data_IF_344547518629
#
_entry.id   IF_344547518629
#
_cell.length_a   1.000
_cell.length_b   1.000
_cell.length_c   1.000
_cell.angle_alpha   90.00
_cell.angle_beta   90.00
_cell.angle_gamma   90.00
#
_symmetry.space_group_name_H-M   'P 1'
#
loop_
_entity.id
_entity.type
_entity.pdbx_description
1 polymer ?
#
# COMPACT_ATOMS: atom_id res chain seq x y z
N UNK A 1 45.33 -6.49 -10.45
CA UNK A 1 45.91 -5.98 -9.39
C UNK A 1 45.43 -4.56 -8.19
N UNK A 2 45.89 -3.49 -8.99
CA UNK A 2 45.43 -1.99 -8.00
C UNK A 2 43.97 -2.00 -7.69
N UNK A 3 43.19 -2.33 -8.72
CA UNK A 3 41.82 -2.04 -8.16
C UNK A 3 41.19 -3.18 -6.80
N UNK A 4 41.77 -4.11 -7.28
CA UNK A 4 41.11 -5.09 -5.97
C UNK A 4 42.31 -4.91 -4.70
N UNK A 5 42.93 -4.00 -4.31
CA UNK A 5 43.76 -3.82 -3.46
C UNK A 5 42.79 -2.12 -3.06
N UNK A 6 42.47 -1.72 -3.72
CA UNK A 6 42.21 0.04 -3.56
C UNK A 6 40.62 -0.84 -2.73
N UNK A 7 39.92 -1.84 -3.45
CA UNK A 7 38.37 -2.10 -2.78
C UNK A 7 38.52 -2.58 -1.46
N UNK A 8 39.23 -3.31 -1.37
CA UNK A 8 39.76 -3.77 0.38
C UNK A 8 40.64 -2.91 0.97
N UNK A 9 41.11 -2.08 0.79
CA UNK A 9 41.13 -1.20 1.82
C UNK A 9 40.06 -0.24 1.88
N UNK A 10 39.03 0.13 1.10
CA UNK A 10 37.89 0.37 0.81
C UNK A 10 37.01 -0.10 1.95
N UNK A 11 36.86 -1.38 1.98
CA UNK A 11 36.05 -2.31 2.61
C UNK A 11 36.82 -2.47 4.03
N UNK A 12 38.04 -2.43 4.28
CA UNK A 12 38.45 -2.57 5.71
C UNK A 12 38.01 -1.06 6.57
N UNK A 13 38.49 -0.43 5.64
CA UNK A 13 37.98 1.52 6.01
C UNK A 13 36.88 1.61 6.55
N UNK A 14 35.65 0.95 6.29
CA UNK A 14 33.92 1.04 6.37
C UNK A 14 34.58 0.11 7.37
N UNK A 15 34.50 -1.21 7.38
CA UNK A 15 34.43 -1.97 8.47
C UNK A 15 34.92 -1.44 10.36
N UNK A 16 35.95 -0.39 9.86
CA UNK A 16 36.72 -0.20 11.34
C UNK A 16 35.62 1.21 11.72
N UNK A 17 35.51 2.15 10.62
CA UNK A 17 34.90 3.26 10.89
C UNK A 17 33.26 2.72 11.45
N UNK A 18 33.01 1.82 11.10
CA UNK A 18 31.46 1.03 11.27
C UNK A 18 31.37 0.44 12.65
N UNK A 19 32.54 0.21 13.34
CA UNK A 19 32.24 -0.66 14.81
C UNK A 19 31.28 0.14 15.97
N UNK A 20 31.49 1.36 15.65
CA UNK A 20 30.99 2.04 17.09
C UNK A 20 29.21 2.39 16.62
N UNK A 21 28.41 2.14 17.22
CA UNK A 21 26.84 1.97 17.76
C UNK A 21 26.41 3.50 17.03
N UNK A 22 25.53 3.55 16.31
CA UNK A 22 24.66 4.00 15.37
C UNK A 22 24.25 5.52 15.83
N UNK A 23 24.52 6.75 15.73
CA UNK A 23 23.79 7.74 16.39
C UNK A 23 22.25 8.40 15.89
N UNK A 24 21.65 9.06 16.89
CA UNK A 24 20.33 9.24 16.85
C UNK A 24 19.70 9.30 15.29
N UNK A 25 20.36 10.06 14.72
CA UNK A 25 19.53 10.47 13.50
C UNK A 25 20.41 8.98 11.95
N UNK A 26 21.10 8.16 12.35
CA UNK A 26 21.27 6.68 12.08
C UNK A 26 20.13 5.97 12.35
N UNK A 27 19.76 5.88 13.39
CA UNK A 27 18.94 5.02 13.96
C UNK A 27 17.41 5.16 13.66
N UNK A 28 17.31 7.09 13.23
CA UNK A 28 15.91 7.22 12.98
C UNK A 28 15.73 6.84 10.97
N UNK A 29 16.80 7.03 10.96
CA UNK A 29 16.71 6.99 9.14
C UNK A 29 16.85 5.16 9.21
N UNK A 30 17.85 4.45 9.41
CA UNK A 30 17.17 2.84 9.51
C UNK A 30 16.13 2.57 9.92
N UNK A 31 15.54 3.06 10.88
CA UNK A 31 13.87 3.10 11.68
C UNK A 31 13.07 3.10 10.45
N UNK A 32 13.01 4.09 9.38
CA UNK A 32 12.38 4.46 8.51
C UNK A 32 13.07 3.48 7.40
N UNK A 33 13.99 3.46 7.07
CA UNK A 33 14.43 2.16 6.14
C UNK A 33 13.68 0.72 6.20
N UNK A 34 13.36 0.21 7.68
CA UNK A 34 12.70 -0.99 8.15
C UNK A 34 11.61 -1.00 8.00
N UNK A 35 10.65 0.61 8.30
CA UNK A 35 9.35 0.31 8.30
C UNK A 35 8.62 0.21 6.72
N UNK A 36 9.45 1.22 5.99
CA UNK A 36 9.36 1.34 4.45
C UNK A 36 9.55 -0.55 4.12
N UNK A 37 10.29 -1.51 4.52
CA UNK A 37 10.05 -2.60 4.34
C UNK A 37 9.27 -3.36 4.58
N UNK A 38 8.60 -2.87 5.50
CA UNK A 38 7.74 -3.57 6.50
C UNK A 38 6.81 -3.50 5.76
N UNK A 39 6.19 -2.22 5.75
CA UNK A 39 4.78 -1.69 4.53
C UNK A 39 4.68 -2.72 2.90
N UNK A 40 5.71 -2.52 2.81
CA UNK A 40 5.98 -2.77 1.48
C UNK A 40 5.88 -4.92 1.83
N UNK A 41 6.63 -5.17 2.37
CA UNK A 41 6.28 -6.71 2.82
C UNK A 41 4.52 -7.12 2.73
N UNK A 42 3.75 -6.61 3.78
CA UNK A 42 2.69 -6.15 4.53
C UNK A 42 1.75 -6.04 3.48
N UNK A 43 1.92 -4.81 2.26
CA UNK A 43 1.13 -4.60 1.09
C UNK A 43 1.67 -5.33 -0.49
N UNK A 44 1.67 -6.75 -0.27
CA UNK A 44 1.81 -7.70 -1.30
C UNK A 44 0.67 -8.22 -2.30
N UNK A 45 0.70 -7.45 -3.64
CA UNK A 45 -0.46 -8.06 -4.47
C UNK A 45 0.01 -9.47 -5.37
N UNK A 46 -0.58 -10.05 -5.33
CA UNK A 46 -0.92 -11.78 -5.79
C UNK A 46 -1.42 -10.94 -7.34
N UNK A 47 -0.66 -11.64 -8.88
CA UNK A 47 -0.68 -11.20 -9.98
C UNK A 47 -1.55 -12.32 -10.90
N UNK A 48 -2.21 -13.23 -10.13
CA UNK A 48 -2.35 -14.23 -10.91
C UNK A 48 -4.67 -14.11 -11.68
N UNK A 49 -4.81 -14.02 -12.61
CA UNK A 49 -6.05 -14.07 -13.38
C UNK A 49 -6.76 -14.50 -12.31
N UNK A 50 -8.11 -14.10 -11.78
CA UNK A 50 -9.10 -15.13 -10.87
C UNK A 50 -9.75 -15.03 -11.95
N UNK A 51 -10.62 -15.89 -11.66
CA UNK A 51 -12.24 -16.67 -12.40
C UNK A 51 -13.22 -15.99 -11.00
N UNK A 52 -13.50 -15.03 -11.68
CA UNK A 52 -14.76 -14.33 -11.28
C UNK A 52 -16.06 -14.99 -11.32
N UNK A 53 -16.27 -14.87 -9.91
CA UNK A 53 -18.22 -15.54 -9.26
C UNK A 53 -19.24 -14.69 -10.48
N UNK A 54 -19.92 -15.27 -11.66
CA UNK A 54 -20.54 -14.68 -12.57
C UNK A 54 -21.83 -14.21 -11.97
N UNK A 55 -22.35 -14.92 -11.16
CA UNK A 55 -23.49 -13.94 -9.73
C UNK A 55 -23.09 -12.92 -9.18
N UNK A 56 -21.82 -13.30 -8.60
CA UNK A 56 -21.30 -11.74 -7.48
C UNK A 56 -21.10 -10.62 -8.68
N UNK A 57 -20.61 -10.78 -9.88
CA UNK A 57 -20.36 -9.97 -10.66
C UNK A 57 -21.92 -9.04 -11.54
N UNK A 58 -22.91 -10.07 -11.21
CA UNK A 58 -24.16 -9.85 -12.02
C UNK A 58 -24.75 -8.96 -10.66
N UNK A 59 -24.71 -9.04 -9.61
CA UNK A 59 -24.90 -8.50 -8.44
C UNK A 59 -24.57 -7.36 -8.47
N UNK A 60 -23.87 -7.02 -8.49
CA UNK A 60 -23.12 -5.32 -9.00
C UNK A 60 -24.20 -4.22 -9.39
N UNK A 61 -24.95 -3.62 -8.58
CA UNK A 61 -25.64 -2.31 -8.60
C UNK A 61 -24.97 -1.38 -8.65
N UNK A 62 -25.17 -0.73 -9.92
CA UNK A 62 -24.72 0.23 -10.82
C UNK A 62 -25.13 1.58 -9.76
N UNK A 63 -25.72 1.54 -8.63
CA UNK A 63 -26.08 2.85 -7.96
C UNK A 63 -25.52 2.98 -6.52
N UNK A 64 -24.62 1.72 -6.76
CA UNK A 64 -24.21 1.81 -4.96
C UNK A 64 -24.34 0.84 -4.37
N UNK A 65 -23.64 -0.27 -3.92
CA UNK A 65 -24.61 -1.65 -2.25
C UNK A 65 -22.98 -1.63 -2.16
N UNK A 66 -23.12 -2.31 -0.87
CA UNK A 66 -21.84 -3.04 0.36
C UNK A 66 -22.33 -4.13 0.04
N UNK A 67 -21.26 -4.62 0.05
CA UNK A 67 -20.89 -6.60 0.01
C UNK A 67 -20.13 -7.00 1.15
N UNK A 68 -20.53 -8.19 2.06
CA UNK A 68 -19.50 -8.46 2.63
C UNK A 68 -19.03 -9.82 1.84
N UNK A 69 -17.75 -9.72 2.16
CA UNK A 69 -16.77 -10.82 1.81
C UNK A 69 -16.07 -11.16 2.37
N UNK A 70 -15.07 -12.02 2.40
CA UNK A 70 -14.02 -12.54 3.04
C UNK A 70 -12.80 -13.07 2.04
N UNK A 71 -12.08 -12.21 1.58
CA UNK A 71 -11.41 -12.52 0.26
C UNK A 71 -9.92 -11.73 1.21
N UNK A 72 -8.50 -12.76 1.04
CA UNK A 72 -7.32 -12.36 0.83
C UNK A 72 -7.20 -10.52 0.59
N UNK A 73 -6.53 -9.49 1.28
CA UNK A 73 -5.64 -8.80 1.39
C UNK A 73 -5.29 -8.84 -0.28
N UNK A 74 -4.29 -9.58 0.02
CA UNK A 74 -2.80 -9.91 -1.40
C UNK A 74 -4.36 -9.83 -2.67
N UNK A 75 -4.78 -10.65 -2.60
CA UNK A 75 -5.54 -11.54 -3.57
C UNK A 75 -6.45 -10.68 -4.75
N UNK A 76 -6.94 -9.85 -3.56
CA UNK A 76 -8.16 -8.74 -3.70
C UNK A 76 -7.93 -7.93 -5.21
N UNK A 77 -7.15 -7.11 -5.48
CA UNK A 77 -7.03 -6.42 -5.93
C UNK A 77 -7.05 -6.95 -7.72
N UNK A 78 -6.30 -8.42 -7.90
CA UNK A 78 -7.13 -9.16 -8.94
C UNK A 78 -7.78 -9.81 -9.18
N UNK A 79 -8.70 -9.85 -8.19
CA UNK A 79 -10.50 -10.25 -8.02
C UNK A 79 -11.13 -8.86 -8.58
N UNK A 80 -10.89 -7.71 -7.82
CA UNK A 80 -11.17 -6.56 -8.56
C UNK A 80 -11.20 -6.27 -9.99
N UNK A 81 -9.76 -6.31 -10.60
CA UNK A 81 -9.24 -6.19 -12.08
C UNK A 81 -10.42 -7.30 -13.03
N UNK A 82 -10.38 -8.64 -12.45
CA UNK A 82 -10.82 -9.28 -13.15
C UNK A 82 -12.80 -9.17 -13.08
N UNK A 83 -13.75 -8.52 -11.58
CA UNK A 83 -14.89 -7.89 -12.31
C UNK A 83 -14.64 -6.53 -12.87
N UNK A 84 -14.20 -6.00 -13.17
CA UNK A 84 -13.59 -4.60 -13.64
C UNK A 84 -13.86 -4.92 -15.16
N UNK A 85 -12.85 -5.93 -15.56
CA UNK A 85 -12.91 -6.70 -16.99
C UNK A 85 -13.66 -6.60 -17.73
N UNK A 86 -14.07 -5.72 -18.95
CA UNK A 86 -15.08 -5.76 -20.05
C UNK A 86 -16.15 -4.87 -19.77
N UNK A 87 -15.90 -3.74 -18.49
CA UNK A 87 -17.01 -2.60 -18.36
C UNK A 87 -16.40 -1.48 -19.18
N UNK A 88 -17.57 -0.68 -20.27
CA UNK A 88 -17.63 0.22 -21.32
C UNK A 88 -17.48 1.02 -20.17
N UNK A 89 -17.60 1.56 -18.82
CA UNK A 89 -18.04 2.87 -18.37
C UNK A 89 -16.56 2.66 -17.55
N UNK A 90 -16.83 4.13 -16.57
CA UNK A 90 -15.85 3.89 -15.13
C UNK A 90 -16.74 3.63 -13.97
N UNK A 91 -15.83 2.63 -13.21
CA UNK A 91 -16.28 2.03 -12.22
C UNK A 91 -15.28 2.55 -11.00
N UNK A 92 -15.43 3.06 -9.78
CA UNK A 92 -15.32 2.80 -8.65
C UNK A 92 -15.73 1.62 -7.42
N UNK A 93 -14.31 1.07 -6.89
CA UNK A 93 -14.65 -0.10 -6.11
C UNK A 93 -13.97 0.24 -4.76
N UNK A 94 -14.31 0.58 -3.51
CA UNK A 94 -14.00 0.60 -2.47
C UNK A 94 -14.02 -0.94 -1.51
N UNK A 95 -12.82 -1.49 -1.39
CA UNK A 95 -12.51 -2.24 -0.14
C UNK A 95 -12.43 -1.98 1.14
N UNK A 96 -12.59 -2.54 2.10
CA UNK A 96 -12.18 -2.30 3.16
C UNK A 96 -11.72 -3.25 4.07
N UNK A 97 -10.37 -3.67 4.35
CA UNK A 97 -9.29 -4.64 4.73
C UNK A 97 -9.27 -4.12 6.39
N UNK A 98 -8.82 -4.99 7.21
CA UNK A 98 -8.52 -5.39 8.62
C UNK A 98 -8.00 -6.60 8.80
N UNK A 99 -6.34 -6.41 9.01
CA UNK A 99 -5.13 -7.29 8.63
C UNK A 99 -4.81 -7.51 7.74
N UNK A 100 -5.30 -9.07 7.02
CA UNK A 100 -4.86 -9.58 6.24
C UNK A 100 -6.51 -9.94 4.92
N UNK A 101 -7.54 -9.59 5.79
CA UNK A 101 -8.65 -9.58 5.21
C UNK A 101 -9.11 -8.76 4.83
N UNK A 102 -10.11 -8.72 3.28
CA UNK A 102 -11.03 -7.58 3.26
C UNK A 102 -12.44 -8.02 3.18
N UNK A 103 -13.26 -7.17 4.29
CA UNK A 103 -14.79 -7.47 4.92
C UNK A 103 -15.83 -7.23 3.83
N UNK A 104 -15.34 -6.08 3.28
CA UNK A 104 -16.41 -5.61 2.96
C UNK A 104 -15.76 -4.50 1.33
N UNK A 105 -16.34 -4.80 0.53
CA UNK A 105 -16.54 -4.10 -0.80
C UNK A 105 -17.75 -3.06 -1.72
N UNK A 106 -17.60 -2.00 -1.60
CA UNK A 106 -18.32 -1.29 -2.15
C UNK A 106 -18.38 -1.04 -3.66
N UNK A 107 -18.60 -1.22 -4.70
CA UNK A 107 -19.09 -0.47 -5.60
C UNK A 107 -19.79 0.71 -6.38
N UNK A 108 -18.89 1.52 -7.24
CA UNK A 108 -19.99 2.09 -7.70
C UNK A 108 -20.17 2.84 -9.34
N UNK A 109 -20.83 3.23 -10.13
CA UNK A 109 -20.62 3.11 -11.36
C UNK A 109 -20.88 5.06 -11.84
N UNK A 110 -19.61 5.40 -12.80
CA UNK A 110 -19.94 6.67 -13.00
C UNK A 110 -21.13 7.05 -13.95
N UNK A 111 -21.95 8.16 -13.27
CA UNK A 111 -22.95 8.85 -14.12
C UNK A 111 -22.80 8.50 -15.32
N UNK A 112 -21.97 8.76 -16.19
CA UNK A 112 -21.76 8.94 -17.64
C UNK A 112 -20.33 7.87 -18.12
N UNK A 113 -20.00 8.23 -19.26
CA UNK A 113 -18.43 7.59 -20.05
C UNK A 113 -16.81 8.65 -19.28
N UNK A 114 -17.39 9.78 -18.78
CA UNK A 114 -16.41 10.66 -18.97
C UNK A 114 -15.77 10.96 -17.27
N UNK A 115 -16.37 10.55 -16.77
CA UNK A 115 -16.00 11.00 -15.15
C UNK A 115 -16.79 9.85 -14.14
N UNK A 116 -16.00 9.33 -12.94
CA UNK A 116 -16.74 9.08 -11.79
C UNK A 116 -16.45 9.73 -10.66
N UNK A 117 -17.72 10.52 -10.10
CA UNK A 117 -17.48 11.17 -8.59
C UNK A 117 -17.78 9.76 -7.43
N UNK A 118 -16.90 9.56 -6.53
CA UNK A 118 -17.59 8.46 -5.88
C UNK A 118 -18.76 8.85 -5.36
N UNK A 119 -19.74 8.28 -5.27
CA UNK A 119 -21.27 8.01 -4.46
C UNK A 119 -20.74 7.94 -3.37
N UNK A 120 -19.69 7.75 -2.52
CA UNK A 120 -19.35 7.39 -0.70
C UNK A 120 -18.48 8.78 -0.74
N UNK A 121 -19.16 9.59 0.59
CA UNK A 121 -18.32 10.35 0.82
C UNK A 121 -16.92 9.98 1.47
N UNK A 122 -15.72 10.50 1.33
CA UNK A 122 -14.65 10.32 2.76
C UNK A 122 -15.15 10.10 3.78
N UNK A 123 -15.75 10.93 4.14
CA UNK A 123 -16.13 10.80 5.98
C UNK A 123 -17.39 9.74 6.11
N UNK A 124 -18.05 9.37 4.93
CA UNK A 124 -18.75 8.30 5.01
C UNK A 124 -17.78 6.75 5.37
N UNK A 125 -16.83 6.81 4.02
CA UNK A 125 -15.76 5.52 3.98
C UNK A 125 -15.36 5.56 5.61
N UNK A 126 -14.82 6.58 6.25
CA UNK A 126 -14.05 6.71 7.47
C UNK A 126 -15.13 5.45 8.63
N UNK A 127 -16.26 6.68 8.80
CA UNK A 127 -17.57 5.66 9.42
C UNK A 127 -17.60 4.61 9.41
N UNK A 128 -17.64 3.67 8.05
CA UNK A 128 -17.84 2.76 7.92
C UNK A 128 -16.77 1.43 8.02
N UNK A 129 -15.03 2.51 7.84
CA UNK A 129 -14.16 1.92 8.63
C UNK A 129 -14.18 1.95 9.97
N UNK A 130 -14.49 2.42 10.41
CA UNK A 130 -14.65 2.90 12.02
C UNK A 130 -15.50 1.53 12.83
N UNK A 131 -16.48 1.44 12.07
CA UNK A 131 -17.89 0.31 12.33
C UNK A 131 -17.58 -0.81 12.57
N UNK A 132 -16.40 -1.23 10.99
CA UNK A 132 -16.16 -2.19 10.75
C UNK A 132 -14.42 -3.03 11.32
N UNK A 133 -14.35 -1.73 11.96
CA UNK A 133 -13.00 -1.87 12.85
C UNK A 133 -11.38 -1.93 11.60
N UNK A 134 -12.14 -1.53 10.12
CA UNK A 134 -10.46 -1.65 9.27
C UNK A 134 -10.38 -0.72 9.31
N UNK A 135 -9.00 -1.17 9.17
CA UNK A 135 -7.64 -0.47 9.21
C UNK A 135 -7.10 0.11 7.51
N UNK A 136 -7.36 -0.48 6.58
CA UNK A 136 -6.96 -0.57 5.26
C UNK A 136 -8.37 0.04 4.55
N UNK A 137 -8.25 1.14 3.74
CA UNK A 137 -9.22 1.72 2.25
C UNK A 137 -8.16 1.16 1.05
N UNK A 138 -8.81 0.21 0.20
CA UNK A 138 -8.38 -0.33 -0.97
C UNK A 138 -9.07 0.84 -2.27
N UNK A 139 -8.86 1.24 -3.11
CA UNK A 139 -9.52 2.31 -4.25
C UNK A 139 -9.31 1.62 -5.01
N UNK A 140 -10.15 1.29 -6.41
CA UNK A 140 -9.90 0.94 -7.89
C UNK A 140 -10.70 1.75 -8.39
N UNK A 141 -10.23 2.00 -9.76
CA UNK A 141 -10.80 2.05 -10.51
C UNK A 141 -10.40 1.68 -11.96
N UNK A 142 -11.47 1.77 -13.07
CA UNK A 142 -11.24 1.70 -14.60
C UNK A 142 -11.40 2.83 -15.51
N UNK A 143 -10.38 2.63 -16.58
CA UNK A 143 -10.59 3.90 -17.58
C UNK A 143 -11.75 2.73 -18.95
N UNK A 144 -12.67 4.14 -19.61
CA UNK A 144 -13.05 2.69 -20.06
C UNK A 144 -12.43 2.12 -21.78
N UNK A 145 -11.00 2.72 -21.75
CA UNK A 145 -10.28 2.32 -22.52
C UNK A 145 -8.78 1.24 -22.29
N UNK A 146 -9.18 0.81 -21.18
CA UNK A 146 -8.66 -0.06 -20.21
C UNK A 146 -6.78 0.77 -20.15
N UNK A 147 -6.59 2.08 -19.99
CA UNK A 147 -5.59 2.12 -19.62
C UNK A 147 -5.24 2.53 -18.19
N UNK A 148 -3.92 1.67 -17.81
CA UNK A 148 -3.56 1.73 -16.77
C UNK A 148 -2.61 2.39 -16.27
N UNK A 149 -2.56 3.69 -16.49
CA UNK A 149 -1.94 4.77 -16.08
C UNK A 149 -2.82 5.81 -15.32
N UNK A 150 -2.53 6.31 -14.45
CA UNK A 150 -3.62 6.81 -13.34
C UNK A 150 -3.71 8.74 -14.60
N UNK A 151 -4.51 9.71 -14.61
CA UNK A 151 -4.74 10.64 -14.44
C UNK A 151 -3.70 11.86 -13.65
N UNK A 152 -3.92 12.54 -13.97
CA UNK A 152 -4.06 14.02 -13.12
C UNK A 152 -4.56 14.12 -11.92
N UNK A 153 -5.98 14.32 -12.33
CA UNK A 153 -7.19 13.99 -11.34
C UNK A 153 -6.68 12.86 -10.48
N UNK A 154 -6.46 12.04 -10.93
CA UNK A 154 -6.63 10.35 -9.99
C UNK A 154 -5.69 10.76 -9.12
N UNK A 155 -4.34 11.57 -9.62
CA UNK A 155 -3.40 11.66 -8.53
C UNK A 155 -3.56 12.54 -7.29
N UNK A 156 -4.79 13.61 -7.76
CA UNK A 156 -4.55 14.73 -7.22
C UNK A 156 -6.06 14.39 -6.08
N UNK A 157 -7.24 13.28 -6.65
CA UNK A 157 -7.78 13.08 -5.84
C UNK A 157 -7.40 11.89 -4.95
N UNK A 158 -6.98 11.15 -5.48
CA UNK A 158 -6.49 9.97 -4.34
C UNK A 158 -5.34 11.01 -3.17
N UNK A 159 -4.82 12.06 -3.10
CA UNK A 159 -3.84 13.18 -2.20
C UNK A 159 -5.03 13.03 -1.35
N UNK A 160 -6.09 13.86 -1.74
CA UNK A 160 -7.11 14.44 -1.06
C UNK A 160 -7.85 13.82 -0.22
N UNK A 161 -7.81 12.17 -0.79
CA UNK A 161 -8.60 11.35 -0.03
C UNK A 161 -7.33 11.08 1.18
N UNK A 162 -6.37 10.49 0.64
CA UNK A 162 -5.66 9.98 1.07
C UNK A 162 -5.16 10.67 2.68
N UNK A 163 -4.95 12.27 2.53
CA UNK A 163 -4.90 13.07 3.75
C UNK A 163 -5.84 12.91 4.43
N UNK A 164 -7.17 12.93 4.06
CA UNK A 164 -8.89 12.89 4.50
C UNK A 164 -8.40 11.65 5.47
N UNK A 165 -7.74 10.29 4.89
CA UNK A 165 -8.02 8.66 5.61
C UNK A 165 -6.68 8.71 6.72
N UNK A 166 -5.61 9.38 6.74
CA UNK A 166 -4.64 9.14 7.23
C UNK A 166 -4.82 10.30 8.20
N UNK A 167 -5.15 11.42 8.47
CA UNK A 167 -6.09 11.73 9.71
C UNK A 167 -6.53 11.03 10.46
N UNK A 168 -7.60 10.23 9.63
CA UNK A 168 -8.34 9.60 10.93
C UNK A 168 -7.70 8.10 10.76
N UNK A 169 -6.42 7.11 10.91
CA UNK A 169 -5.90 6.29 10.86
C UNK A 169 -6.09 5.64 10.48
N UNK A 170 -6.24 5.85 8.98
CA UNK A 170 -6.61 4.59 7.82
C UNK A 170 -5.48 4.93 6.74
N UNK A 171 -5.67 3.96 6.09
CA UNK A 171 -4.51 3.26 5.32
C UNK A 171 -5.25 3.72 3.76
N UNK A 172 -4.68 4.60 2.72
CA UNK A 172 -5.16 4.67 1.22
C UNK A 172 -4.36 3.92 0.19
N UNK A 173 -4.73 2.77 -0.22
CA UNK A 173 -4.09 2.68 -1.44
C UNK A 173 -5.03 2.45 -3.04
N UNK A 174 -4.59 2.89 -3.29
CA UNK A 174 -4.90 3.02 -4.87
C UNK A 174 -4.77 2.49 -6.13
N UNK A 175 -5.63 1.83 -7.35
CA UNK A 175 -5.38 1.03 -8.54
C UNK A 175 -6.25 1.58 -9.59
N UNK A 176 -5.38 1.51 -10.61
CA UNK A 176 -6.05 1.27 -12.19
C UNK A 176 -5.94 0.12 -12.59
N UNK A 177 -7.28 -0.31 -12.67
CA UNK A 177 -7.73 -1.51 -13.04
C UNK A 177 -8.04 -1.85 -14.90
N UNK A 178 -7.17 -2.65 -15.43
CA UNK A 178 -7.86 -2.79 -16.77
C UNK A 178 -7.26 -4.12 -17.79
N UNK A 179 -8.44 -4.80 -18.06
CA UNK A 179 -7.99 -6.17 -18.92
C UNK A 179 -8.02 -6.87 -18.17
N UNK A 180 -8.21 -7.14 -16.90
CA UNK A 180 -8.25 -7.85 -15.80
C UNK A 180 -6.72 -7.74 -15.10
N UNK A 181 -6.06 -6.48 -15.36
CA UNK A 181 -4.87 -6.25 -14.29
C UNK A 181 -5.18 -5.10 -14.04
N UNK A 182 -3.88 -4.99 -12.99
CA UNK A 182 -4.13 -3.64 -11.94
C UNK A 182 -2.37 -2.83 -11.72
N UNK A 183 -2.80 -1.68 -11.31
CA UNK A 183 -1.25 -1.36 -11.44
C UNK A 183 -2.06 -0.02 -10.00
N UNK A 184 -1.12 -0.32 -9.00
CA UNK A 184 -0.91 0.13 -7.85
C UNK A 184 -0.41 1.87 -8.70
N UNK A 185 -0.96 3.26 -7.94
CA UNK A 185 -0.61 4.28 -8.03
C UNK A 185 -0.39 5.27 -6.93
N UNK A 186 -0.94 4.84 -6.48
CA UNK A 186 -1.04 5.79 -4.81
C UNK A 186 -0.89 5.49 -3.75
N UNK A 187 -0.47 5.26 -2.68
CA UNK A 187 -0.46 4.92 -1.22
C UNK A 187 -0.02 6.21 -0.32
N UNK A 188 -1.03 6.04 0.80
CA UNK A 188 -0.70 6.40 1.90
C UNK A 188 -1.17 5.61 3.02
N UNK A 189 -0.28 5.75 4.26
CA UNK A 189 -0.22 4.58 5.35
C UNK A 189 0.12 5.67 6.41
N UNK A 190 -0.69 5.60 7.44
CA UNK A 190 -0.57 6.31 8.75
C UNK A 190 0.51 5.71 9.32
N UNK A 191 1.40 6.74 10.21
CA UNK A 191 2.04 6.33 11.42
C UNK A 191 1.78 5.39 12.03
N UNK A 192 0.42 5.42 12.97
CA UNK A 192 -0.26 4.90 13.56
C UNK A 192 -0.33 3.24 13.44
N UNK A 193 -0.26 2.91 12.48
CA UNK A 193 -0.23 1.57 11.61
C UNK A 193 0.92 0.75 11.62
N UNK A 194 2.29 1.99 11.32
CA UNK A 194 3.51 1.37 11.50
C UNK A 194 4.53 2.13 11.68
N UNK A 195 4.33 2.20 14.06
CA UNK A 195 5.08 3.56 14.09
C UNK A 195 6.23 3.38 14.16
N UNK A 196 6.92 4.91 13.43
CA UNK A 196 7.93 4.96 13.37
C UNK A 196 9.22 4.21 14.74
N UNK A 197 8.82 5.04 15.71
CA UNK A 197 9.36 4.60 17.05
C UNK A 197 9.50 3.19 17.70
N UNK A 198 8.16 2.39 17.15
CA UNK A 198 8.82 0.85 17.09
C UNK A 198 9.95 0.42 16.88
N UNK A 199 10.07 1.08 15.21
CA UNK A 199 11.11 0.78 14.60
C UNK A 199 12.89 0.92 14.80
N UNK A 200 12.59 2.32 15.44
CA UNK A 200 13.35 3.39 16.37
C UNK A 200 13.96 2.35 17.92
N UNK A 201 13.07 2.12 18.32
CA UNK A 201 13.29 1.05 19.67
C UNK A 201 13.83 -0.30 19.51
N UNK A 202 13.51 -0.71 17.91
CA UNK A 202 14.22 -2.26 17.83
C UNK A 202 15.53 -2.09 17.39
N UNK A 203 15.54 -1.06 16.58
CA UNK A 203 17.18 -0.01 16.60
C UNK A 203 17.83 -0.13 17.50
N UNK A 204 17.14 0.32 18.75
CA UNK A 204 18.17 0.76 19.86
C UNK A 204 18.80 -0.21 20.71
N UNK A 205 17.55 -1.36 20.24
CA UNK A 205 17.38 -2.47 21.26
C UNK A 205 19.05 -3.53 20.79
N UNK A 206 19.32 -3.23 19.24
CA UNK A 206 20.01 -4.04 18.90
C UNK A 206 21.62 -3.11 18.90
N UNK A 207 21.56 -1.76 18.40
CA UNK A 207 22.32 -1.08 18.72
C UNK A 207 23.12 -0.83 20.05
N UNK A 208 24.78 -0.93 20.10
CA UNK A 208 25.90 -1.06 21.24
C UNK A 208 25.82 -2.35 21.43
N UNK A 209 24.96 -3.62 21.62
CA UNK A 209 25.23 -4.69 22.13
C UNK A 209 26.39 -5.29 21.64
N UNK A 210 27.30 -4.92 20.48
CA UNK A 210 28.66 -5.67 20.21
C UNK A 210 29.17 -4.93 18.99
N UNK A 211 30.30 -5.13 18.66
CA UNK A 211 31.34 -4.55 17.25
C UNK A 211 30.02 -4.66 16.15
N UNK A 212 30.19 -5.90 16.18
CA UNK A 212 29.87 -7.00 14.48
C UNK A 212 28.30 -6.05 15.09
N UNK A 213 27.41 -6.44 15.92
CA UNK A 213 25.74 -5.74 15.39
C UNK A 213 25.75 -4.51 15.00
N UNK A 214 26.59 -3.34 15.34
CA UNK A 214 26.77 -2.26 14.86
C UNK A 214 27.37 -2.51 13.90
N UNK A 215 28.01 -3.30 13.15
CA UNK A 215 28.77 -3.02 11.37
C UNK A 215 27.42 -3.54 10.57
N UNK A 216 26.93 -4.85 11.37
CA UNK A 216 25.71 -4.96 10.71
C UNK A 216 24.69 -4.32 10.66
N UNK A 217 24.04 -2.97 11.48
CA UNK A 217 22.94 -2.31 11.50
C UNK A 217 23.65 -0.88 10.56
N UNK A 218 25.06 -0.71 10.18
CA UNK A 218 25.26 0.31 9.52
C UNK A 218 25.26 -0.61 8.08
N UNK A 219 25.57 -1.72 7.90
CA UNK A 219 25.48 -2.46 6.22
C UNK A 219 23.82 -2.03 6.01
N UNK A 220 22.82 -2.97 6.36
CA UNK A 220 21.73 -2.30 6.53
C UNK A 220 21.40 -1.20 6.46
N UNK A 221 21.85 -0.34 7.14
CA UNK A 221 21.38 1.35 6.38
C UNK A 221 21.50 1.53 5.26
N UNK A 222 23.11 1.41 5.22
CA UNK A 222 23.50 1.85 3.68
C UNK A 222 23.31 1.14 2.23
N UNK A 223 23.11 -0.31 2.47
CA UNK A 223 23.00 -1.57 1.58
C UNK A 223 21.02 -1.89 1.63
#
# INVERSE_FOLDING_TARGET
>A
MPLLIILLSLVCIFVVLHLGPLGPDDVLALAHKRRRHKIKSFYTWARNETAVDRDFKSSMNKNGALHSVSEPLSSTPSLVAALLKGKKHEWIVYALAKDDVVQLIYYNKGPDRTSVAPAISAATLVGLAQRENSQTVLCFHNHPNAVMLPSEQDLYSARALGDTLEYSGLALIEFVCGRGHFVEYYRAIPDELFPVDQFCQQVRDENGTGPLRNLRLHLERYF
#
